data_IF_804800802316
#
_entry.id   IF_804800802316
#
_cell.length_a   1.000
_cell.length_b   1.000
_cell.length_c   1.000
_cell.angle_alpha   90.00
_cell.angle_beta   90.00
_cell.angle_gamma   90.00
#
_symmetry.space_group_name_H-M   'P 1'
#
loop_
_entity.id
_entity.type
_entity.pdbx_description
1 polymer ?
#
# COMPACT_ATOMS: atom_id res chain seq x y z
N UNK A 1 -14.98 34.04 -3.23
CA UNK A 1 -14.84 34.41 -4.68
C UNK A 1 -15.96 35.58 -5.45
N UNK A 2 -16.27 35.79 -4.88
CA UNK A 2 -17.38 37.31 -5.61
C UNK A 2 -17.80 37.17 -6.14
N UNK A 3 -18.31 35.99 -6.69
CA UNK A 3 -18.88 35.63 -7.96
C UNK A 3 -21.32 35.71 -7.77
N UNK A 4 -21.57 35.85 -8.79
CA UNK A 4 -23.04 36.16 -8.68
C UNK A 4 -23.16 34.32 -9.17
N UNK A 5 -24.86 34.45 -8.59
CA UNK A 5 -25.48 33.40 -9.22
C UNK A 5 -25.74 33.04 -10.67
N UNK A 6 -25.41 32.03 -11.19
CA UNK A 6 -26.20 31.83 -12.72
C UNK A 6 -27.35 31.08 -13.24
N UNK A 7 -27.80 31.36 -14.28
CA UNK A 7 -28.86 29.88 -14.74
C UNK A 7 -28.80 28.90 -15.42
N UNK A 8 -28.83 27.53 -15.48
CA UNK A 8 -28.09 26.92 -16.07
C UNK A 8 -28.75 26.78 -17.68
N UNK A 9 -28.20 26.75 -19.01
CA UNK A 9 -28.94 26.80 -20.05
C UNK A 9 -28.94 25.37 -20.60
N UNK A 10 -29.91 25.21 -22.02
CA UNK A 10 -29.87 23.69 -22.02
C UNK A 10 -29.03 22.65 -22.02
N UNK A 11 -29.28 21.64 -21.54
CA UNK A 11 -27.87 20.29 -21.09
C UNK A 11 -27.20 20.49 -20.08
N UNK A 12 -27.32 21.66 -19.74
CA UNK A 12 -25.42 22.05 -18.93
C UNK A 12 -25.88 21.61 -17.47
N UNK A 13 -27.66 21.27 -17.35
CA UNK A 13 -27.56 20.50 -15.61
C UNK A 13 -27.38 19.19 -16.09
N UNK A 14 -27.46 18.33 -17.07
CA UNK A 14 -26.48 16.97 -17.60
C UNK A 14 -25.42 16.78 -17.44
N UNK A 15 -24.97 17.75 -18.28
CA UNK A 15 -23.36 18.13 -18.13
C UNK A 15 -22.66 18.10 -17.03
N UNK A 16 -23.32 18.55 -15.94
CA UNK A 16 -22.59 18.83 -14.46
C UNK A 16 -22.90 17.48 -13.70
N UNK A 17 -24.41 17.18 -13.40
CA UNK A 17 -24.46 15.76 -12.52
C UNK A 17 -24.33 14.66 -13.37
N UNK A 18 -24.21 14.35 -14.61
CA UNK A 18 -23.67 12.74 -15.17
C UNK A 18 -22.38 12.79 -15.21
N UNK A 19 -22.13 11.69 -14.74
CA UNK A 19 -20.66 11.06 -15.43
C UNK A 19 -20.38 10.47 -14.22
N UNK A 20 -18.65 9.90 -14.45
CA UNK A 20 -17.82 9.20 -13.04
C UNK A 20 -16.87 9.95 -12.64
N UNK A 21 -16.86 11.46 -12.00
CA UNK A 21 -15.83 12.32 -11.88
C UNK A 21 -15.88 12.09 -10.35
N UNK A 22 -17.10 11.79 -9.38
CA UNK A 22 -16.55 11.87 -7.88
C UNK A 22 -16.44 10.33 -7.82
N UNK A 23 -16.75 9.04 -8.54
CA UNK A 23 -16.41 7.39 -8.01
C UNK A 23 -14.68 7.34 -8.53
N UNK A 24 -14.20 8.13 -10.07
CA UNK A 24 -12.96 8.88 -10.90
C UNK A 24 -11.79 8.78 -9.20
N UNK A 25 -12.47 9.84 -8.84
CA UNK A 25 -11.65 11.00 -8.00
C UNK A 25 -11.22 10.09 -6.39
N UNK A 26 -12.21 9.59 -6.14
CA UNK A 26 -12.31 8.71 -4.98
C UNK A 26 -11.62 7.40 -4.98
N UNK A 27 -11.51 6.83 -6.48
CA UNK A 27 -10.29 6.13 -6.84
C UNK A 27 -9.22 6.16 -6.90
N UNK A 28 -8.63 7.40 -7.45
CA UNK A 28 -7.58 8.33 -7.72
C UNK A 28 -6.89 8.37 -6.86
N UNK A 29 -7.82 9.01 -5.56
CA UNK A 29 -7.51 9.26 -3.95
C UNK A 29 -6.79 7.87 -3.58
N UNK A 30 -7.92 6.43 -3.44
CA UNK A 30 -6.95 5.21 -3.01
C UNK A 30 -5.86 4.97 -3.73
N UNK A 31 -6.03 5.13 -4.98
CA UNK A 31 -4.47 4.58 -5.88
C UNK A 31 -3.37 5.18 -4.83
N UNK A 32 -3.24 6.96 -4.88
CA UNK A 32 -2.13 7.44 -4.28
C UNK A 32 -1.79 7.22 -2.87
N UNK A 33 -3.10 7.11 -1.95
CA UNK A 33 -2.82 6.22 -0.49
C UNK A 33 -2.21 5.23 -0.82
N UNK A 34 -2.69 4.18 -1.80
CA UNK A 34 -2.09 3.09 -1.99
C UNK A 34 -0.55 2.71 -2.56
N UNK A 35 -0.14 3.55 -3.42
CA UNK A 35 1.59 3.86 -3.91
C UNK A 35 2.46 4.39 -2.10
N UNK A 36 1.74 5.19 -1.26
CA UNK A 36 2.31 5.67 -1.04
C UNK A 36 2.22 4.64 0.55
N UNK A 37 1.50 3.97 0.77
CA UNK A 37 1.48 2.88 1.47
C UNK A 37 2.34 1.54 1.37
N UNK A 38 2.30 1.26 -0.54
CA UNK A 38 2.84 0.56 -1.09
C UNK A 38 4.93 0.63 -0.59
N UNK A 39 5.34 1.78 -0.56
CA UNK A 39 6.91 2.28 -0.87
C UNK A 39 6.87 2.23 0.62
N UNK A 40 5.84 2.67 1.56
CA UNK A 40 6.01 2.53 2.95
C UNK A 40 6.30 0.51 3.42
N UNK A 41 5.31 0.26 2.61
CA UNK A 41 5.17 -1.33 3.33
C UNK A 41 6.96 -2.00 2.72
N UNK A 42 7.50 -1.76 1.91
CA UNK A 42 8.57 -2.03 1.40
C UNK A 42 9.67 -1.89 2.29
N UNK A 43 9.89 -0.64 2.59
CA UNK A 43 10.65 0.26 3.28
C UNK A 43 10.82 -0.80 4.55
N UNK A 44 9.22 -0.90 5.23
CA UNK A 44 9.25 -2.01 6.50
C UNK A 44 9.50 -3.32 6.64
N UNK A 45 9.56 -3.83 4.73
CA UNK A 45 10.22 -4.97 5.17
C UNK A 45 11.03 -5.14 4.95
N UNK A 46 12.13 -4.24 4.42
CA UNK A 46 13.30 -4.32 4.11
C UNK A 46 13.97 -3.83 5.75
N UNK A 47 13.39 -3.06 6.53
CA UNK A 47 13.52 -2.92 7.84
C UNK A 47 13.38 -4.53 8.58
N UNK A 48 12.58 -4.87 8.28
CA UNK A 48 11.89 -6.49 8.94
C UNK A 48 13.10 -7.18 8.40
N UNK A 49 13.24 -7.49 7.77
CA UNK A 49 14.57 -8.75 6.92
C UNK A 49 16.00 -8.25 7.60
N UNK A 50 16.12 -6.77 7.97
CA UNK A 50 17.65 -6.27 8.68
C UNK A 50 17.82 -6.83 10.34
N UNK A 51 16.32 -6.55 10.77
CA UNK A 51 15.44 -7.26 12.21
C UNK A 51 16.38 -8.69 12.44
N UNK A 52 15.61 -9.61 11.98
CA UNK A 52 15.84 -10.57 12.10
C UNK A 52 17.34 -11.34 11.09
N UNK A 53 18.28 -10.56 10.50
CA UNK A 53 19.51 -10.90 9.74
C UNK A 53 19.12 -11.90 8.82
N UNK A 54 18.10 -11.59 7.84
CA UNK A 54 17.23 -12.62 7.14
C UNK A 54 18.30 -12.94 5.75
N UNK A 55 18.32 -13.55 4.85
CA UNK A 55 18.80 -13.84 3.61
C UNK A 55 18.89 -13.15 2.50
N UNK A 56 19.85 -12.81 1.80
CA UNK A 56 19.56 -12.49 0.07
C UNK A 56 19.55 -13.26 -0.57
N UNK A 57 19.54 -14.17 -0.78
CA UNK A 57 19.01 -15.26 -1.73
C UNK A 57 18.06 -15.22 -2.49
N UNK A 58 16.79 -14.84 -1.40
CA UNK A 58 15.53 -14.92 -2.11
C UNK A 58 15.36 -13.75 -3.07
N UNK A 59 16.16 -12.62 -3.14
CA UNK A 59 16.55 -11.69 -3.70
C UNK A 59 17.36 -11.34 -4.72
N UNK A 60 18.16 -12.52 -4.98
CA UNK A 60 18.79 -13.02 -6.37
C UNK A 60 17.65 -12.77 -7.56
N UNK A 61 18.19 -11.58 -8.43
CA UNK A 61 17.30 -11.47 -9.57
C UNK A 61 17.12 -12.64 -11.00
N UNK A 62 18.14 -13.54 -10.44
CA UNK A 62 17.52 -14.39 -11.65
C UNK A 62 16.71 -15.83 -10.83
N UNK A 63 16.07 -15.55 -10.12
CA UNK A 63 14.86 -16.41 -9.37
C UNK A 63 13.91 -15.54 -10.10
N UNK A 64 13.86 -13.88 -9.86
CA UNK A 64 12.64 -13.54 -10.24
C UNK A 64 12.51 -13.45 -12.23
N UNK A 65 13.85 -13.19 -12.73
CA UNK A 65 13.58 -13.25 -13.73
C UNK A 65 13.45 -14.66 -14.67
N UNK A 66 13.59 -16.15 -13.87
CA UNK A 66 13.36 -17.18 -14.74
C UNK A 66 11.60 -17.23 -14.21
N UNK A 67 10.99 -16.25 -13.25
CA UNK A 67 9.56 -16.36 -13.22
C UNK A 67 8.72 -15.04 -14.00
N UNK A 68 9.62 -14.06 -14.55
CA UNK A 68 8.91 -13.34 -15.69
C UNK A 68 8.31 -12.42 -15.02
N UNK A 69 7.39 -11.84 -14.23
CA UNK A 69 6.48 -10.89 -13.42
C UNK A 69 7.29 -9.67 -13.49
N UNK A 70 6.75 -8.56 -13.97
CA UNK A 70 7.60 -7.34 -13.86
C UNK A 70 7.83 -6.80 -12.83
N UNK A 71 6.33 -6.91 -11.78
CA UNK A 71 6.69 -6.15 -10.26
C UNK A 71 7.06 -6.47 -9.77
N UNK A 72 7.13 -8.20 -9.76
CA UNK A 72 8.05 -9.39 -8.89
C UNK A 72 9.81 -8.75 -9.11
N UNK A 73 10.28 -8.58 -10.25
CA UNK A 73 11.42 -8.64 -10.73
C UNK A 73 11.89 -6.68 -10.07
N UNK A 74 10.96 -6.03 -10.53
CA UNK A 74 10.87 -4.04 -10.01
C UNK A 74 11.35 -4.16 -8.16
N UNK A 75 9.84 -5.18 -7.76
CA UNK A 75 10.42 -5.19 -6.18
C UNK A 75 11.91 -5.82 -6.16
N UNK A 76 12.56 -6.78 -6.18
CA UNK A 76 13.39 -7.48 -5.90
C UNK A 76 14.46 -6.72 -6.23
N UNK A 77 14.36 -5.68 -6.99
CA UNK A 77 16.13 -5.07 -7.31
C UNK A 77 15.95 -3.52 -6.44
N UNK A 78 14.61 -3.08 -6.43
CA UNK A 78 14.12 -1.98 -5.52
C UNK A 78 14.49 -2.50 -3.79
N UNK A 79 14.12 -4.22 -3.71
CA UNK A 79 14.45 -4.18 -2.05
C UNK A 79 15.97 -4.36 -1.67
N UNK A 80 17.09 -5.13 -2.71
CA UNK A 80 18.50 -5.25 -2.79
C UNK A 80 19.46 -4.09 -3.06
N UNK A 81 18.65 -2.52 -3.44
CA UNK A 81 19.06 -1.27 -3.62
C UNK A 81 19.20 -0.52 -1.96
N UNK A 82 17.91 -1.02 -1.21
CA UNK A 82 17.75 -0.36 0.41
C UNK A 82 18.41 -1.23 0.95
N UNK A 83 19.09 -2.36 0.83
CA UNK A 83 19.87 -3.26 1.91
C UNK A 83 21.21 -2.92 1.46
N UNK A 84 21.75 -2.54 -0.02
CA UNK A 84 23.07 -3.17 -0.14
C UNK A 84 24.29 -2.14 0.76
N UNK A 85 24.75 -2.84 0.86
CA UNK A 85 26.50 -2.37 1.52
C UNK A 85 26.05 -3.07 3.80
N UNK A 86 24.63 -3.22 3.78
CA UNK A 86 24.66 -3.81 5.38
C UNK A 86 25.26 -4.87 5.74
N UNK A 87 26.65 -4.09 6.90
CA UNK A 87 26.96 -5.16 8.02
C UNK A 87 26.20 -6.10 8.67
N UNK A 88 24.71 -6.33 8.85
CA UNK A 88 23.87 -6.89 10.05
C UNK A 88 23.61 -7.79 8.82
N UNK A 89 23.39 -7.97 7.17
CA UNK A 89 22.95 -8.65 6.38
C UNK A 89 24.41 -9.89 6.27
N UNK A 90 25.44 -8.83 6.12
CA UNK A 90 26.39 -10.32 6.72
C UNK A 90 26.87 -10.61 7.65
N UNK A 91 26.18 -10.17 8.48
CA UNK A 91 27.03 -10.75 10.30
C UNK A 91 26.03 -12.35 9.98
N UNK A 92 25.58 -12.63 9.46
CA UNK A 92 24.87 -14.17 9.73
C UNK A 92 24.90 -15.38 8.93
N UNK A 93 26.03 -15.26 7.99
CA UNK A 93 26.75 -15.86 6.91
C UNK A 93 27.06 -17.53 7.08
N UNK A 94 27.27 -17.13 8.56
CA UNK A 94 27.46 -18.89 8.96
C UNK A 94 26.50 -19.51 10.37
N UNK A 95 25.15 -18.49 9.86
CA UNK A 95 24.16 -19.24 10.96
C UNK A 95 23.26 -20.50 10.53
N UNK A 96 22.68 -21.03 11.18
CA UNK A 96 22.15 -22.28 11.25
C UNK A 96 20.67 -22.68 10.76
N UNK A 97 20.27 -21.25 10.35
CA UNK A 97 18.80 -21.17 9.76
C UNK A 97 18.90 -21.73 7.81
N UNK A 98 17.82 -22.54 7.77
CA UNK A 98 17.74 -23.28 6.40
C UNK A 98 16.80 -22.33 5.36
N UNK A 99 16.03 -22.25 5.70
CA UNK A 99 15.21 -20.81 5.13
C UNK A 99 14.06 -19.86 6.18
N UNK A 100 14.35 -18.34 5.56
CA UNK A 100 13.36 -17.44 6.13
C UNK A 100 11.83 -18.22 5.51
N UNK A 101 11.34 -17.54 6.73
CA UNK A 101 9.77 -17.52 6.60
C UNK A 101 8.63 -16.78 5.39
N UNK A 102 7.96 -16.91 4.60
CA UNK A 102 7.51 -16.67 3.48
C UNK A 102 7.17 -15.05 3.65
N UNK A 103 7.17 -14.41 4.96
CA UNK A 103 6.37 -13.28 4.95
C UNK A 103 7.72 -11.87 4.64
N UNK A 104 8.94 -12.83 4.70
CA UNK A 104 10.02 -12.23 3.98
C UNK A 104 10.87 -12.50 3.05
N UNK A 105 10.72 -13.91 2.84
CA UNK A 105 11.10 -15.09 1.13
C UNK A 105 10.59 -14.20 0.40
N UNK A 106 8.74 -14.20 0.45
CA UNK A 106 8.35 -14.11 -0.86
C UNK A 106 7.87 -12.34 -0.96
N UNK A 107 8.37 -11.64 -0.62
CA UNK A 107 8.37 -10.21 -0.45
C UNK A 107 8.06 -9.55 -1.83
N UNK A 108 9.25 -10.09 -2.91
CA UNK A 108 9.33 -9.76 -4.38
C UNK A 108 7.93 -10.34 -4.81
N UNK A 109 7.37 -11.35 -4.82
CA UNK A 109 6.24 -12.33 -5.50
C UNK A 109 5.33 -11.25 -5.05
N UNK A 110 5.01 -11.12 -3.84
CA UNK A 110 3.29 -10.76 -3.37
C UNK A 110 3.54 -9.17 -3.30
N UNK A 111 4.78 -8.03 -3.23
CA UNK A 111 4.15 -7.04 -3.36
C UNK A 111 4.96 -6.36 -4.74
N UNK A 112 5.26 -7.38 -5.22
CA UNK A 112 5.53 -7.24 -6.80
C UNK A 112 3.73 -7.90 -7.48
N UNK A 113 3.06 -8.87 -7.22
CA UNK A 113 1.58 -8.81 -7.67
C UNK A 113 0.59 -7.74 -6.86
N UNK A 114 0.76 -6.94 -6.03
CA UNK A 114 0.66 -5.38 -5.44
C UNK A 114 0.95 -4.40 -6.97
N UNK A 115 1.79 -4.48 -6.97
CA UNK A 115 2.67 -3.39 -7.64
C UNK A 115 1.82 -3.34 -9.31
N UNK A 116 1.87 -4.71 -9.94
CA UNK A 116 1.28 -4.90 -11.15
C UNK A 116 -0.31 -4.44 -11.55
N UNK A 117 -1.10 -4.62 -10.19
CA UNK A 117 -2.26 -4.47 -9.80
C UNK A 117 -2.56 -3.01 -9.44
N UNK A 118 -1.43 -2.15 -8.81
CA UNK A 118 -1.92 -0.87 -8.93
C UNK A 118 -1.56 -0.25 -10.56
N UNK A 119 -0.34 -0.47 -11.15
CA UNK A 119 -0.36 -0.18 -12.84
C UNK A 119 -1.35 -0.85 -13.12
N UNK A 120 -2.19 -1.90 -13.19
CA UNK A 120 -3.20 -1.43 -14.07
C UNK A 120 -4.41 -0.55 -13.76
N UNK A 121 -4.53 -0.79 -12.22
CA UNK A 121 -5.54 0.24 -11.90
C UNK A 121 -5.21 1.76 -12.26
N UNK A 122 -4.33 2.10 -12.13
CA UNK A 122 -3.89 3.16 -12.59
C UNK A 122 -3.69 3.45 -14.15
N UNK A 123 -3.67 2.92 -14.85
CA UNK A 123 -4.04 3.09 -16.13
C UNK A 123 -5.46 3.51 -16.71
N UNK A 124 -5.90 2.48 -15.91
CA UNK A 124 -7.52 2.87 -16.47
C UNK A 124 -7.73 3.98 -15.79
N UNK A 125 -7.71 4.35 -14.98
CA UNK A 125 -8.39 5.71 -13.85
C UNK A 125 -7.60 7.05 -14.53
N UNK A 126 -6.40 6.80 -15.06
CA UNK A 126 -5.98 7.67 -15.94
C UNK A 126 -6.62 7.87 -17.66
N UNK A 127 -7.55 7.08 -17.74
CA UNK A 127 -7.99 7.43 -18.86
C UNK A 127 -9.09 7.62 -18.67
N UNK A 128 -9.98 7.44 -17.49
CA UNK A 128 -11.15 7.95 -17.04
C UNK A 128 -11.18 9.22 -16.27
N UNK A 129 -9.99 9.85 -15.95
CA UNK A 129 -9.82 11.03 -15.48
C UNK A 129 -9.74 12.45 -16.62
N UNK A 130 -9.63 11.83 -17.88
CA UNK A 130 -9.70 12.27 -18.97
C UNK A 130 -11.14 11.84 -20.05
N UNK A 131 -11.77 11.00 -19.09
CA UNK A 131 -13.13 10.89 -20.46
C UNK A 131 -13.90 11.98 -20.17
N UNK A 132 -14.88 12.38 -21.75
CA UNK A 132 -16.00 12.86 -21.88
C UNK A 132 -17.12 11.87 -21.17
N UNK A 133 -17.52 11.87 -19.79
CA UNK A 133 -18.86 10.93 -19.22
C UNK A 133 -19.96 10.79 -19.41
N UNK A 134 -20.10 12.62 -19.98
CA UNK A 134 -21.84 13.02 -19.60
C UNK A 134 -22.56 12.26 -20.76
N UNK A 135 -23.33 12.98 -20.69
CA UNK A 135 -24.96 12.66 -21.80
C UNK A 135 -25.80 13.26 -21.84
N UNK A 136 -26.42 13.25 -23.37
CA UNK A 136 -25.87 12.88 -24.67
C UNK A 136 -24.58 13.42 -25.19
N UNK A 137 -23.95 13.06 -25.95
CA UNK A 137 -22.46 13.61 -26.41
C UNK A 137 -23.46 14.15 -27.31
N UNK A 138 -22.13 15.63 -27.80
CA UNK A 138 -22.23 16.37 -28.95
C UNK A 138 -20.81 16.32 -29.69
N UNK A 139 -21.46 15.90 -31.21
CA UNK A 139 -20.24 15.83 -31.94
C UNK A 139 -20.10 16.48 -32.82
N UNK A 140 -19.61 17.60 -32.83
CA UNK A 140 -19.67 19.07 -33.51
C UNK A 140 -18.93 19.06 -34.83
N UNK A 141 -18.25 18.27 -35.51
CA UNK A 141 -17.60 18.56 -36.60
C UNK A 141 -19.02 17.43 -37.42
N UNK A 142 -19.91 16.48 -37.25
CA UNK A 142 -21.00 16.39 -37.75
C UNK A 142 -22.26 16.59 -37.25
N UNK A 143 -22.48 17.68 -36.53
CA UNK A 143 -23.74 17.88 -35.62
C UNK A 143 -24.58 17.09 -35.15
N UNK A 144 -23.99 15.73 -34.83
CA UNK A 144 -24.36 14.70 -34.25
C UNK A 144 -24.73 15.07 -32.79
N UNK A 145 -25.59 14.70 -32.32
CA UNK A 145 -26.21 14.61 -30.45
C UNK A 145 -26.67 13.14 -30.29
N UNK A 146 -25.96 12.17 -29.57
CA UNK A 146 -25.73 11.01 -29.65
C UNK A 146 -26.11 10.60 -28.15
N UNK A 147 -27.34 9.68 -27.98
CA UNK A 147 -26.83 9.24 -26.13
C UNK A 147 -26.11 7.64 -26.28
N UNK A 148 -25.57 7.76 -25.61
CA UNK A 148 -24.77 6.63 -25.19
C UNK A 148 -24.85 6.51 -23.63
N UNK A 149 -23.78 5.90 -23.44
CA UNK A 149 -23.79 5.33 -21.38
C UNK A 149 -22.28 5.37 -20.84
N UNK A 150 -21.36 6.65 -21.41
CA UNK A 150 -20.17 6.43 -20.87
C UNK A 150 -20.04 7.10 -18.79
N UNK A 151 -21.68 7.34 -18.58
CA UNK A 151 -21.69 7.67 -17.40
C UNK A 151 -21.35 5.81 -16.02
N UNK A 152 -21.43 5.17 -17.23
CA UNK A 152 -21.35 3.65 -16.70
C UNK A 152 -19.88 3.69 -15.72
N UNK A 153 -19.59 4.19 -14.94
CA UNK A 153 -18.25 4.02 -14.20
C UNK A 153 -17.85 2.19 -13.89
N UNK A 154 -17.84 1.25 -14.91
CA UNK A 154 -17.62 -0.07 -14.70
C UNK A 154 -16.54 -0.40 -14.60
N UNK A 155 -15.52 0.22 -15.40
CA UNK A 155 -13.66 0.33 -15.54
C UNK A 155 -13.53 0.96 -13.72
N UNK A 156 -14.56 2.03 -13.68
CA UNK A 156 -13.37 2.55 -12.20
C UNK A 156 -14.04 1.87 -10.81
N UNK A 157 -15.51 0.67 -11.29
CA UNK A 157 -15.44 0.30 -9.95
C UNK A 157 -14.35 -1.05 -10.12
N UNK A 158 -14.12 -1.74 -11.26
CA UNK A 158 -12.91 -2.81 -11.31
C UNK A 158 -11.39 -2.12 -10.85
N UNK A 159 -11.06 -1.18 -10.94
CA UNK A 159 -10.00 -0.04 -10.45
C UNK A 159 -9.97 -0.40 -9.37
N UNK A 160 -10.74 0.20 -8.70
CA UNK A 160 -11.34 0.29 -7.20
C UNK A 160 -11.02 -1.45 -6.15
N UNK A 161 -11.97 -2.79 -7.12
CA UNK A 161 -11.58 -3.48 -6.68
C UNK A 161 -10.04 -4.36 -6.51
N UNK A 162 -9.30 -3.82 -7.49
CA UNK A 162 -8.25 -4.40 -7.57
C UNK A 162 -7.38 -3.74 -6.88
N UNK A 163 -7.03 -2.05 -6.16
CA UNK A 163 -6.81 -1.52 -5.53
C UNK A 163 -7.03 -2.64 -4.20
N UNK A 164 -8.36 -2.62 -3.40
CA UNK A 164 -8.40 -2.91 -2.22
C UNK A 164 -7.88 -4.35 -1.99
N UNK A 165 -7.44 -5.07 -2.89
CA UNK A 165 -6.72 -6.19 -3.06
C UNK A 165 -5.25 -6.28 -2.50
N UNK A 166 -5.00 -5.28 -3.96
CA UNK A 166 -3.34 -4.51 -2.97
C UNK A 166 -3.20 -4.67 -1.85
N UNK A 167 -3.83 -3.17 -1.46
CA UNK A 167 -3.75 -2.59 -0.16
C UNK A 167 -4.31 -3.53 0.63
N UNK A 168 -5.10 -4.93 1.30
CA UNK A 168 -5.24 -5.65 1.66
C UNK A 168 -4.06 -6.67 1.85
N UNK A 169 -3.91 -6.90 0.83
CA UNK A 169 -2.12 -7.73 1.07
C UNK A 169 -1.03 -7.24 1.22
N UNK A 170 -0.59 -6.09 0.76
CA UNK A 170 0.20 -5.53 1.52
C UNK A 170 0.21 -5.08 3.09
N UNK A 171 -0.81 -4.80 3.38
CA UNK A 171 -1.39 -5.29 5.26
C UNK A 171 -1.06 -6.64 5.91
N UNK A 172 -1.57 -7.55 5.08
CA UNK A 172 -1.31 -9.07 5.33
C UNK A 172 -0.11 -9.34 5.56
N UNK A 173 1.04 -8.90 4.68
CA UNK A 173 1.85 -9.73 4.88
C UNK A 173 2.94 -9.06 5.83
N UNK A 174 2.61 -7.55 6.02
CA UNK A 174 3.26 -6.69 6.80
C UNK A 174 2.97 -6.75 8.24
N UNK A 175 1.68 -7.80 8.57
CA UNK A 175 1.35 -8.27 9.42
C UNK A 175 1.59 -9.28 10.08
N UNK A 176 1.72 -10.29 9.19
CA UNK A 176 2.96 -11.55 9.44
C UNK A 176 4.44 -10.95 9.54
N UNK A 177 5.13 -10.34 9.07
CA UNK A 177 6.33 -10.23 9.17
C UNK A 177 6.61 -9.20 10.90
N UNK A 178 5.82 -8.33 11.47
CA UNK A 178 5.72 -7.80 12.62
C UNK A 178 5.51 -9.55 14.08
N UNK A 179 4.41 -10.55 13.29
CA UNK A 179 4.38 -11.33 13.78
C UNK A 179 5.23 -12.09 14.50
N UNK A 180 6.08 -12.18 13.29
CA UNK A 180 7.62 -12.77 12.95
C UNK A 180 8.75 -11.73 13.84
N UNK A 181 8.35 -10.90 14.26
CA UNK A 181 10.08 -10.16 14.48
C UNK A 181 9.54 -10.16 16.50
N UNK A 182 8.43 -10.42 16.81
CA UNK A 182 8.12 -10.32 18.29
C UNK A 182 8.04 -11.95 19.10
N UNK A 183 8.55 -12.93 18.07
CA UNK A 183 8.65 -14.60 18.17
C UNK A 183 10.23 -14.40 17.90
N UNK A 184 10.72 -14.86 19.31
CA UNK A 184 12.05 -15.06 19.79
C UNK A 184 12.58 -16.62 18.68
N UNK A 185 11.83 -17.59 18.59
CA UNK A 185 12.21 -18.91 17.74
C UNK A 185 12.33 -18.26 16.56
N UNK A 186 11.87 -17.60 15.86
CA UNK A 186 11.64 -16.70 14.52
C UNK A 186 13.04 -16.10 14.03
N UNK A 187 12.74 -14.71 15.04
CA UNK A 187 13.66 -13.47 14.93
C UNK A 187 14.79 -13.63 15.72
N UNK A 188 15.09 -14.67 16.57
CA UNK A 188 16.43 -14.82 17.32
C UNK A 188 16.25 -13.43 18.22
N UNK A 189 15.26 -12.34 18.06
CA UNK A 189 15.01 -10.74 19.14
C UNK A 189 14.20 -11.33 20.54
N UNK A 190 15.00 -10.64 21.51
CA UNK A 190 13.93 -10.83 22.49
C UNK A 190 12.20 -10.47 22.14
N UNK A 191 11.61 -11.60 23.31
CA UNK A 191 10.23 -11.74 23.16
C UNK A 191 9.69 -10.14 23.06
N UNK A 192 8.58 -10.20 22.49
CA UNK A 192 8.18 -8.66 22.02
C UNK A 192 8.96 -7.32 21.93
N UNK A 193 9.90 -7.92 21.95
CA UNK A 193 11.01 -6.97 21.22
C UNK A 193 11.33 -5.71 22.85
N UNK A 194 11.53 -6.02 23.56
CA UNK A 194 11.64 -5.56 25.04
C UNK A 194 12.90 -6.54 25.68
N UNK A 195 13.62 -5.85 26.77
CA UNK A 195 14.81 -6.46 27.54
C UNK A 195 14.29 -7.57 28.82
N UNK A 196 13.29 -6.53 29.40
CA UNK A 196 13.18 -7.24 30.93
C UNK A 196 11.32 -7.95 30.80
N UNK A 197 11.55 -8.59 29.43
CA UNK A 197 10.06 -9.59 29.52
C UNK A 197 9.80 -9.93 30.81
N UNK A 198 8.13 -10.44 30.59
CA UNK A 198 7.42 -10.41 31.85
C UNK A 198 7.05 -9.69 33.08
N UNK A 199 7.81 -8.39 33.23
CA UNK A 199 6.97 -7.19 33.77
C UNK A 199 6.66 -6.18 32.61
N UNK A 200 7.58 -5.81 31.48
CA UNK A 200 7.44 -5.25 30.59
C UNK A 200 6.52 -6.21 29.19
N UNK A 201 5.35 -5.96 28.40
CA UNK A 201 4.49 -6.80 27.63
C UNK A 201 5.58 -6.33 26.40
N UNK A 202 6.11 -4.85 25.99
CA UNK A 202 6.63 -4.26 24.74
C UNK A 202 5.37 -4.11 23.67
N UNK A 203 6.04 -4.80 22.45
CA UNK A 203 4.67 -4.71 21.40
C UNK A 203 3.98 -5.81 21.34
N UNK A 204 3.12 -6.80 22.20
CA UNK A 204 2.29 -7.47 22.22
C UNK A 204 1.40 -7.15 21.84
N UNK A 205 0.63 -6.01 22.15
CA UNK A 205 -0.88 -4.91 22.13
C UNK A 205 -0.82 -4.15 20.71
N UNK A 206 0.41 -3.97 20.37
CA UNK A 206 0.47 -3.11 19.68
C UNK A 206 0.26 -4.43 18.09
N UNK A 207 0.67 -5.44 18.54
CA UNK A 207 0.62 -7.04 17.64
C UNK A 207 -1.32 -7.18 17.39
N UNK A 208 -1.70 -6.79 18.60
CA UNK A 208 -3.25 -7.31 18.32
C UNK A 208 -3.66 -6.40 17.62
N UNK A 209 -3.29 -4.95 17.85
CA UNK A 209 -3.90 -4.05 16.58
C UNK A 209 -3.74 -3.96 15.34
N UNK A 210 -2.31 -4.75 14.84
CA UNK A 210 -2.38 -4.92 13.63
C UNK A 210 -3.07 -6.23 13.19
N UNK A 211 -3.42 -7.19 13.87
CA UNK A 211 -3.81 -7.74 12.99
C UNK A 211 -5.06 -8.08 13.39
N UNK A 212 -6.04 -6.98 13.72
CA UNK A 212 -7.45 -6.20 13.86
C UNK A 212 -7.89 -6.11 12.94
N UNK A 213 -7.06 -4.55 12.23
CA UNK A 213 -6.60 -3.91 11.10
C UNK A 213 -6.16 -4.61 10.15
N UNK A 214 -5.38 -5.34 10.03
CA UNK A 214 -5.26 -6.19 8.88
C UNK A 214 -6.63 -7.53 8.62
N UNK A 215 -6.95 -8.06 9.54
CA UNK A 215 -8.34 -8.70 9.29
C UNK A 215 -9.62 -7.71 8.85
N UNK A 216 -9.80 -6.74 9.48
CA UNK A 216 -10.50 -5.54 8.47
C UNK A 216 -10.82 -5.98 7.18
N UNK A 217 -9.69 -5.51 6.82
CA UNK A 217 -9.32 -5.54 5.39
C UNK A 217 -9.96 -6.21 4.81
N UNK A 218 -9.62 -8.03 5.12
CA UNK A 218 -10.57 -9.14 4.51
C UNK A 218 -12.18 -8.72 4.02
N UNK A 219 -12.48 -8.44 5.37
CA UNK A 219 -14.02 -8.02 4.45
C UNK A 219 -14.25 -7.02 3.83
N UNK A 220 -13.62 -5.87 3.34
CA UNK A 220 -13.86 -4.55 3.03
C UNK A 220 -13.27 -4.49 1.55
N UNK A 221 -12.14 -6.10 1.34
CA UNK A 221 -11.93 -5.97 0.73
C UNK A 221 -12.87 -6.79 -0.62
N UNK A 222 -13.91 -7.12 0.00
CA UNK A 222 -15.30 -8.17 -0.92
C UNK A 222 -15.56 -6.99 -2.04
N UNK A 223 -15.41 -7.58 -3.10
CA UNK A 223 -15.85 -6.78 -4.81
C UNK A 223 -16.89 -6.08 -4.47
N UNK A 224 -17.21 -4.65 -4.53
CA UNK A 224 -18.67 -3.26 -5.02
C UNK A 224 -18.95 -3.59 -6.12
N UNK A 225 -18.34 -4.01 -7.50
CA UNK A 225 -18.11 -3.93 -8.44
C UNK A 225 -19.08 -5.08 -9.07
N UNK A 226 -19.73 -6.09 -8.37
CA UNK A 226 -20.42 -7.54 -8.65
C UNK A 226 -21.71 -7.02 -8.00
N UNK A 227 -21.96 -6.21 -7.91
CA UNK A 227 -23.22 -6.04 -7.36
C UNK A 227 -24.12 -5.11 -7.74
N UNK A 228 -25.25 -4.97 -7.90
CA UNK A 228 -25.98 -4.33 -8.67
C UNK A 228 -27.74 -4.44 -8.39
N UNK A 229 -27.91 -3.48 -8.59
CA UNK A 229 -29.52 -3.08 -7.93
C UNK A 229 -30.43 -1.89 -8.85
N UNK A 230 -31.83 -2.36 -9.57
CA UNK A 230 -32.17 -1.59 -10.61
C UNK A 230 -32.86 -0.55 -9.95
N UNK A 231 -32.94 0.84 -10.32
CA UNK A 231 -33.50 2.50 -10.06
C UNK A 231 -34.29 2.45 -11.05
N UNK A 232 -35.23 3.63 -10.53
CA UNK A 232 -35.53 4.65 -11.79
C UNK A 232 -36.96 3.46 -12.92
N UNK A 233 -37.44 2.65 -11.91
CA UNK A 233 -38.40 1.94 -12.62
C UNK A 233 -37.92 0.84 -13.11
N UNK A 234 -36.48 0.48 -13.56
CA UNK A 234 -35.98 -0.54 -13.99
C UNK A 234 -35.26 0.36 -15.05
N UNK A 235 -35.65 1.75 -15.58
CA UNK A 235 -34.57 2.37 -16.83
C UNK A 235 -32.95 2.05 -16.64
N UNK A 236 -32.82 2.07 -15.13
CA UNK A 236 -31.31 1.76 -14.61
C UNK A 236 -31.22 0.50 -13.79
N UNK A 237 -31.38 -0.51 -14.98
CA UNK A 237 -31.25 -1.55 -14.77
C UNK A 237 -30.23 -2.41 -14.27
N UNK A 238 -28.88 -1.93 -14.69
CA UNK A 238 -27.32 -2.62 -14.34
C UNK A 238 -26.69 -1.03 -13.84
N UNK A 239 -25.94 -1.39 -12.68
CA UNK A 239 -25.05 -0.21 -12.22
C UNK A 239 -23.53 -0.85 -11.73
N UNK A 240 -22.83 0.01 -11.34
CA UNK A 240 -21.56 -0.11 -11.27
C UNK A 240 -21.27 -0.05 -10.09
N UNK A 241 -21.57 0.49 -9.05
CA UNK A 241 -21.47 0.51 -7.77
C UNK A 241 -20.28 1.38 -7.43
N UNK A 242 -19.01 1.99 -7.98
CA UNK A 242 -18.13 2.36 -7.99
C UNK A 242 -17.44 3.60 -7.58
N UNK A 243 -18.80 4.50 -6.69
CA UNK A 243 -18.37 4.91 -6.06
C UNK A 243 -18.55 4.72 -4.28
N UNK A 244 -18.83 3.09 -4.26
CA UNK A 244 -18.84 2.70 -2.75
C UNK A 244 -17.56 1.78 -3.06
N UNK A 245 -17.06 1.35 -4.04
CA UNK A 245 -16.10 0.16 -4.36
C UNK A 245 -15.07 1.36 -4.59
N UNK A 246 -14.74 2.66 -4.76
CA UNK A 246 -13.59 3.78 -4.67
C UNK A 246 -13.60 4.29 -2.94
N UNK A 247 -14.65 4.89 -2.26
CA UNK A 247 -14.72 5.29 -0.96
C UNK A 247 -14.68 4.53 -0.04
N UNK A 248 -14.62 2.91 -0.20
CA UNK A 248 -13.71 1.71 0.97
C UNK A 248 -12.11 2.04 1.26
N UNK A 249 -11.42 2.71 -0.50
CA UNK A 249 -9.91 2.52 0.18
C UNK A 249 -9.39 3.35 0.84
N UNK A 250 -10.02 4.51 1.17
CA UNK A 250 -9.48 5.14 2.41
C UNK A 250 -9.12 4.32 3.34
N UNK A 251 -10.27 4.06 4.00
CA UNK A 251 -10.76 3.24 5.20
C UNK A 251 -9.41 1.87 5.36
N UNK A 252 -9.52 1.04 4.31
CA UNK A 252 -8.22 0.24 3.61
C UNK A 252 -7.20 0.60 3.91
N UNK A 253 -6.57 2.17 3.35
CA UNK A 253 -5.16 2.16 3.09
C UNK A 253 -4.69 3.02 4.73
N UNK A 254 -5.98 3.50 5.93
CA UNK A 254 -5.48 4.08 6.90
C UNK A 254 -5.45 2.77 8.05
N UNK A 255 -5.81 1.45 8.05
CA UNK A 255 -5.71 0.12 8.24
C UNK A 255 -4.69 -0.26 7.90
N UNK A 256 -4.30 -0.49 6.72
CA UNK A 256 -2.94 -1.23 6.40
C UNK A 256 -1.70 -0.17 6.60
N UNK A 257 -1.41 1.26 6.39
CA UNK A 257 -0.93 2.24 7.23
C UNK A 257 -0.11 1.84 8.17
N UNK A 258 -1.36 1.68 9.54
CA UNK A 258 -1.24 1.29 10.87
C UNK A 258 -0.15 0.35 11.11
N UNK A 259 -1.46 -0.91 10.35
CA UNK A 259 0.06 -2.34 10.59
C UNK A 259 1.37 -1.75 9.81
N UNK A 260 1.85 -1.53 8.59
CA UNK A 260 2.94 -1.15 8.43
C UNK A 260 3.91 -0.23 8.96
N UNK A 261 3.27 0.92 9.86
CA UNK A 261 3.77 1.56 10.41
C UNK A 261 4.05 0.89 11.75
N UNK A 262 3.72 0.31 12.89
CA UNK A 262 3.85 -0.61 13.44
C UNK A 262 4.95 -1.87 13.12
N UNK A 263 4.76 -2.49 11.97
CA UNK A 263 5.73 -3.02 11.72
C UNK A 263 7.35 -2.81 11.48
N UNK A 264 7.29 -0.84 10.72
CA UNK A 264 8.30 -0.14 10.67
C UNK A 264 9.23 0.13 12.65
N UNK A 265 8.42 0.46 13.39
CA UNK A 265 8.98 1.04 14.54
C UNK A 265 9.48 -0.33 15.76
N UNK A 266 8.76 -1.40 15.29
CA UNK A 266 8.79 -3.05 15.79
C UNK A 266 10.48 -3.40 14.90
N UNK A 267 10.76 -3.14 13.63
CA UNK A 267 11.36 -3.43 12.81
C UNK A 267 12.89 -2.48 13.12
N UNK A 268 12.81 -1.59 13.57
CA UNK A 268 13.70 -0.62 13.90
C UNK A 268 14.06 -0.97 15.69
N UNK A 269 13.62 -1.01 16.17
CA UNK A 269 13.54 -1.56 17.62
C UNK A 269 14.56 -3.13 17.26
N UNK A 270 14.15 -3.63 16.88
CA UNK A 270 14.66 -5.10 16.64
C UNK A 270 16.21 -5.02 16.04
N UNK A 271 16.50 -4.05 14.97
CA UNK A 271 18.13 -3.68 14.49
C UNK A 271 18.75 -3.31 15.88
N UNK A 272 18.33 -2.40 16.69
CA UNK A 272 18.96 -1.92 17.54
C UNK A 272 19.79 -2.08 18.82
N UNK A 273 18.57 -3.93 18.57
CA UNK A 273 19.40 -4.69 19.88
C UNK A 273 20.63 -5.81 19.09
N UNK A 274 21.56 -5.36 17.72
CA UNK A 274 22.00 -5.58 17.01
C UNK A 274 23.23 -4.83 16.49
N UNK A 275 23.35 -3.62 17.46
CA UNK A 275 24.49 -2.48 17.76
C UNK A 275 25.66 -3.26 18.32
N UNK A 276 26.59 -3.04 18.10
CA UNK A 276 27.08 -1.80 17.28
C UNK A 276 27.21 -2.03 15.63
N UNK A 277 26.79 -3.10 15.23
CA UNK A 277 26.67 -3.51 13.35
C UNK A 277 25.48 -2.29 13.08
N UNK A 278 25.79 -1.46 11.97
CA UNK A 278 25.17 -0.78 11.07
C UNK A 278 24.77 -1.61 10.17
N UNK A 279 23.37 -1.16 9.33
CA UNK A 279 22.60 -1.55 8.34
C UNK A 279 23.26 -0.68 7.04
N UNK A 280 22.65 -0.87 5.82
CA UNK A 280 22.88 0.19 4.87
C UNK A 280 22.63 1.88 5.13
N UNK A 281 23.00 2.68 4.53
CA UNK A 281 22.77 3.89 4.63
C UNK A 281 21.24 4.31 4.25
N UNK A 282 20.63 3.58 3.62
CA UNK A 282 19.05 4.21 3.26
C UNK A 282 18.01 3.32 4.02
N UNK A 283 18.34 2.36 5.43
CA UNK A 283 17.66 2.12 5.93
C UNK A 283 18.62 2.80 7.53
N UNK A 284 19.90 3.38 7.57
CA UNK A 284 19.84 4.02 8.72
C UNK A 284 19.19 5.05 8.61
N UNK A 285 18.77 6.00 7.19
CA UNK A 285 18.45 7.20 7.39
C UNK A 285 16.59 6.52 7.73
N UNK A 286 16.16 5.68 7.66
CA UNK A 286 14.65 5.09 7.98
C UNK A 286 14.66 5.19 9.14
N UNK A 287 15.25 4.32 9.63
CA UNK A 287 15.55 4.57 11.32
C UNK A 287 15.52 5.50 11.94
N UNK A 288 16.61 6.68 11.42
CA UNK A 288 16.68 8.18 11.84
C UNK A 288 15.43 8.74 11.74
N UNK A 289 14.56 8.37 10.83
CA UNK A 289 13.22 9.22 10.47
C UNK A 289 11.95 8.73 11.15
N UNK A 290 12.11 7.63 12.08
CA UNK A 290 11.08 6.48 12.82
C UNK A 290 11.77 7.05 13.99
N UNK A 291 13.13 7.35 14.94
CA UNK A 291 13.02 7.88 15.76
C UNK A 291 13.25 9.35 15.66
N UNK A 292 12.99 10.11 15.06
CA UNK A 292 12.37 11.75 15.28
C UNK A 292 10.94 11.30 15.46
N UNK A 293 10.22 10.12 15.00
CA UNK A 293 8.87 10.51 15.90
C UNK A 293 8.54 9.28 16.85
N UNK A 294 9.15 8.14 17.12
CA UNK A 294 9.10 7.60 18.13
C UNK A 294 10.35 6.81 18.86
N UNK A 295 10.75 6.97 19.82
CA UNK A 295 11.74 6.96 20.85
C UNK A 295 12.03 4.93 21.03
N UNK A 296 12.92 4.80 21.10
CA UNK A 296 13.37 2.83 21.53
C UNK A 296 12.46 2.58 22.91
N UNK A 297 11.98 1.77 22.40
CA UNK A 297 11.06 1.10 24.02
C UNK A 297 12.06 0.22 24.98
N UNK A 298 12.31 1.15 25.70
CA UNK A 298 13.30 0.28 27.12
C UNK A 298 12.29 -0.42 28.21
N UNK A 299 10.46 0.66 28.17
CA UNK A 299 9.98 -0.08 29.37
C UNK A 299 8.63 0.02 28.79
N UNK A 300 7.99 -0.22 29.01
CA UNK A 300 6.48 -0.15 28.88
C UNK A 300 5.89 1.20 29.18
N UNK A 301 5.49 1.67 28.19
CA UNK A 301 4.43 3.11 28.06
C UNK A 301 3.02 3.13 26.57
N UNK A 302 2.69 4.26 27.26
CA UNK A 302 1.44 4.34 25.62
C UNK A 302 1.97 4.09 24.80
N UNK A 303 1.34 3.38 23.81
CA UNK A 303 2.34 3.25 22.12
C UNK A 303 0.70 3.54 21.77
N UNK A 304 -0.23 4.39 22.25
CA UNK A 304 -1.37 4.41 20.70
C UNK A 304 -0.99 5.99 20.13
N UNK A 305 -0.12 6.93 21.10
CA UNK A 305 0.23 8.03 20.01
C UNK A 305 1.48 7.71 19.24
N UNK A 306 2.70 6.86 19.51
CA UNK A 306 3.65 6.23 18.69
C UNK A 306 2.95 5.19 17.19
N UNK A 307 1.45 4.56 18.06
CA UNK A 307 1.15 4.02 16.58
C UNK A 307 0.56 5.06 15.65
N UNK A 308 -0.18 6.01 15.99
CA UNK A 308 -0.58 7.01 14.94
C UNK A 308 0.48 7.84 14.34
N UNK A 309 1.58 8.46 14.83
CA UNK A 309 2.80 8.70 14.63
C UNK A 309 3.48 7.90 13.43
N UNK A 310 3.50 6.75 13.49
CA UNK A 310 3.84 5.75 12.53
C UNK A 310 3.13 5.81 11.57
N UNK A 311 1.49 5.57 11.60
CA UNK A 311 0.42 5.52 10.59
C UNK A 311 0.59 6.77 9.74
N UNK A 312 0.77 7.82 10.29
CA UNK A 312 1.86 8.78 9.80
C UNK A 312 2.55 8.66 8.81
N UNK A 313 3.82 7.96 9.41
CA UNK A 313 4.83 8.04 8.75
C UNK A 313 4.75 7.17 7.49
N UNK A 314 3.93 5.90 7.43
CA UNK A 314 3.10 5.00 6.29
C UNK A 314 2.37 5.92 5.18
N UNK A 315 1.69 6.90 5.21
CA UNK A 315 0.90 7.23 4.63
C UNK A 315 1.89 8.84 3.92
N UNK A 316 3.21 8.67 4.01
CA UNK A 316 3.76 9.99 3.30
C UNK A 316 4.19 9.67 2.36
N UNK A 317 4.92 10.76 1.10
CA UNK A 317 5.30 10.21 -0.13
C UNK A 317 6.80 10.89 -0.46
N UNK A 318 7.47 10.74 0.53
CA UNK A 318 9.29 11.22 0.61
C UNK A 318 9.84 9.75 0.28
N UNK A 319 10.10 8.84 -0.05
CA UNK A 319 10.92 8.02 0.34
C UNK A 319 11.89 7.96 -0.55
N UNK A 320 13.14 7.00 -0.70
CA UNK A 320 14.40 6.94 -1.37
C UNK A 320 13.52 6.42 -2.82
N UNK A 321 14.94 7.05 -4.05
CA UNK A 321 14.42 7.01 -5.57
C UNK A 321 14.31 5.31 -6.04
N UNK A 322 14.52 4.36 -5.26
CA UNK A 322 14.38 2.98 -5.46
C UNK A 322 13.09 2.29 -5.06
N UNK A 323 12.19 3.32 -4.17
CA UNK A 323 10.71 3.16 -3.91
C UNK A 323 10.26 4.09 -5.03
N UNK A 324 10.30 5.14 -4.92
CA UNK A 324 9.38 6.44 -5.84
C UNK A 324 9.31 5.86 -7.05
N UNK A 325 10.32 5.41 -7.57
CA UNK A 325 10.32 5.02 -9.09
C UNK A 325 10.14 3.97 -9.82
N UNK A 326 8.80 3.34 -8.68
CA UNK A 326 7.87 1.84 -8.92
C UNK A 326 6.99 2.62 -9.05
N UNK A 327 6.29 3.47 -8.11
CA UNK A 327 4.90 4.33 -8.03
C UNK A 327 4.54 4.52 -9.35
N UNK A 328 3.12 3.99 -9.98
CA UNK A 328 3.11 4.70 -10.74
C UNK A 328 2.50 5.86 -11.64
N UNK A 329 1.90 6.68 -10.46
CA UNK A 329 2.05 8.35 -10.18
C UNK A 329 3.27 9.07 -10.81
N UNK A 330 4.44 8.58 -10.35
CA UNK A 330 5.99 8.94 -10.02
C UNK A 330 6.44 8.79 -11.59
N UNK A 331 6.18 7.71 -12.06
CA UNK A 331 6.69 7.25 -13.34
C UNK A 331 6.65 8.01 -14.59
N UNK A 332 8.07 7.94 -15.68
CA UNK A 332 7.80 8.97 -16.43
C UNK A 332 8.06 7.48 -17.69
N UNK A 333 6.45 7.05 -17.48
CA UNK A 333 6.14 6.24 -18.16
C UNK A 333 5.58 7.30 -19.59
N UNK A 334 6.52 7.46 -20.55
CA UNK A 334 6.37 8.12 -21.89
C UNK A 334 5.08 6.95 -22.76
N UNK A 335 3.29 7.26 -22.68
CA UNK A 335 2.85 6.78 -23.57
C UNK A 335 2.89 6.50 -25.21
N UNK A 336 3.54 5.56 -24.96
CA UNK A 336 4.22 5.13 -26.89
C UNK A 336 2.75 4.29 -27.22
#
# INVERSE_FOLDING_TARGET
MGLTPFVLGPKEGLALLNGTQVSTALALRGLFEAENLFAAGLMAGALSLEAIKGSLKPFDARIHQARGQHGQIAVAAAVTALIEGSEILGSHTHCGRVQDPYSVRCVPQVMGACLDNLSHAARILQIEANAASDNPLVFTETGDVISGGNFHAEPVAFAADIIALAVAEVGAISERRLALLLDTGLSGLPPFLVRDGGVNSGFMIAQVTAAALASENKSLAHPGSVDSLPTSANQEDHVSMATYAARRLGDMCFNSAAVVGIEAMAAAQGIEFHRPLQSSALIEQAIGTIRERVAFLEEDRLLAPDIEAMRQWASRCDWPQALTALLPSMGTHSVE
#
